data_IF_791542523798
#
_entry.id   IF_791542523798
#
_cell.length_a   1.000
_cell.length_b   1.000
_cell.length_c   1.000
_cell.angle_alpha   90.00
_cell.angle_beta   90.00
_cell.angle_gamma   90.00
#
_symmetry.space_group_name_H-M   'P 1'
#
loop_
_entity.id
_entity.type
_entity.pdbx_description
1 polymer ?
#
# COMPACT_ATOMS: atom_id res chain seq x y z
N UNK A 1 2.45 -9.26 -8.23
CA UNK A 1 1.83 -7.38 -8.09
C UNK A 1 1.49 -7.10 -10.00
N UNK A 2 2.19 -6.91 -10.83
CA UNK A 2 1.91 -6.40 -11.74
C UNK A 2 0.63 -7.36 -12.65
N UNK A 3 0.80 -8.85 -12.50
CA UNK A 3 -0.02 -9.56 -13.79
C UNK A 3 -1.45 -9.63 -12.78
N UNK A 4 -1.77 -9.52 -11.30
CA UNK A 4 -2.75 -9.37 -10.81
C UNK A 4 -3.54 -8.13 -11.05
N UNK A 5 -2.69 -7.03 -11.23
CA UNK A 5 -3.36 -5.83 -11.58
C UNK A 5 -3.98 -6.00 -13.06
N UNK A 6 -2.97 -6.30 -13.78
CA UNK A 6 -3.80 -6.42 -15.58
C UNK A 6 -4.92 -7.82 -15.67
N UNK A 7 -4.77 -8.37 -14.45
CA UNK A 7 -5.72 -10.06 -14.78
C UNK A 7 -7.36 -8.55 -14.44
N UNK A 8 -7.03 -7.92 -13.13
CA UNK A 8 -7.89 -7.16 -12.46
C UNK A 8 -8.46 -6.14 -12.83
N UNK A 9 -7.58 -5.47 -13.82
CA UNK A 9 -7.86 -4.54 -15.07
C UNK A 9 -8.51 -4.65 -15.90
N UNK A 10 -8.08 -5.69 -16.86
CA UNK A 10 -8.44 -6.41 -18.18
C UNK A 10 -7.73 -5.48 -19.01
N UNK A 11 -6.47 -4.72 -18.90
CA UNK A 11 -5.34 -3.93 -19.51
C UNK A 11 -4.13 -4.56 -19.26
N UNK A 12 -3.50 -4.26 -20.38
CA UNK A 12 -1.87 -4.82 -20.10
C UNK A 12 -1.28 -3.10 -19.84
N UNK A 13 -0.72 -3.28 -18.92
CA UNK A 13 0.46 -2.24 -18.23
C UNK A 13 1.48 -2.39 -19.16
N UNK A 14 2.07 -0.95 -19.24
CA UNK A 14 3.27 -0.58 -19.58
C UNK A 14 4.83 -1.37 -18.83
N UNK A 15 5.38 -1.20 -19.62
CA UNK A 15 6.53 -2.48 -18.88
C UNK A 15 7.32 -2.17 -18.08
N UNK A 16 7.59 -2.33 -17.19
CA UNK A 16 7.89 -2.39 -15.62
C UNK A 16 8.84 -0.78 -15.55
N UNK A 17 10.09 -0.70 -16.30
CA UNK A 17 10.76 -0.22 -16.27
C UNK A 17 10.73 0.68 -16.92
N UNK A 18 9.59 1.38 -17.54
CA UNK A 18 9.12 2.12 -18.61
C UNK A 18 7.52 3.23 -17.03
N UNK A 19 7.67 2.77 -15.96
CA UNK A 19 6.61 3.21 -15.28
C UNK A 19 7.06 4.39 -14.35
N UNK A 20 8.29 4.46 -14.89
CA UNK A 20 8.57 6.31 -14.42
C UNK A 20 8.50 7.12 -15.17
N UNK A 21 7.89 7.35 -16.26
CA UNK A 21 7.35 7.77 -17.50
C UNK A 21 6.24 8.75 -16.97
N UNK A 22 5.70 10.47 -17.96
CA UNK A 22 4.47 10.46 -18.33
C UNK A 22 3.94 9.97 -18.73
N UNK A 23 4.08 8.93 -19.51
CA UNK A 23 3.29 8.67 -20.51
C UNK A 23 2.85 7.47 -19.68
N UNK A 24 3.50 6.88 -18.92
CA UNK A 24 2.75 6.00 -17.48
C UNK A 24 1.59 6.27 -16.54
N UNK A 25 1.96 7.68 -16.33
CA UNK A 25 1.24 8.37 -15.36
C UNK A 25 0.14 8.90 -16.13
N UNK A 26 0.11 9.16 -17.32
CA UNK A 26 -1.04 9.51 -17.96
C UNK A 26 -2.22 8.35 -18.42
N UNK A 27 -1.61 7.26 -18.39
CA UNK A 27 -2.24 5.67 -18.76
C UNK A 27 -3.04 5.47 -17.62
N UNK A 28 -2.04 5.81 -16.00
CA UNK A 28 -2.65 5.40 -14.50
C UNK A 28 -3.65 6.63 -14.46
N UNK A 29 -3.32 7.43 -15.19
CA UNK A 29 -4.71 8.63 -15.01
C UNK A 29 -6.36 8.46 -15.30
N UNK A 30 -5.82 7.76 -16.37
CA UNK A 30 -7.58 7.11 -17.60
C UNK A 30 -7.95 5.93 -17.14
N UNK A 31 -6.94 5.06 -16.06
CA UNK A 31 -7.41 4.04 -15.45
C UNK A 31 -8.15 4.38 -14.60
N UNK A 32 -7.59 5.03 -13.35
CA UNK A 32 -8.16 5.87 -12.42
C UNK A 32 -9.28 6.38 -12.44
N UNK A 33 -9.83 7.25 -13.48
CA UNK A 33 -10.62 7.99 -14.26
C UNK A 33 -12.09 6.99 -14.85
N UNK A 34 -11.44 6.02 -15.62
CA UNK A 34 -12.59 5.16 -16.00
C UNK A 34 -13.33 4.51 -14.88
N UNK A 35 -13.09 4.42 -13.80
CA UNK A 35 -13.09 2.89 -12.70
C UNK A 35 -13.54 4.07 -11.41
N UNK A 36 -13.77 5.55 -11.62
CA UNK A 36 -13.80 6.31 -10.63
C UNK A 36 -13.31 6.21 -9.29
N UNK A 37 -12.30 5.84 -9.30
CA UNK A 37 -11.01 5.93 -8.03
C UNK A 37 -10.57 7.08 -7.79
N UNK A 38 -10.90 7.43 -6.72
CA UNK A 38 -10.34 8.62 -6.03
C UNK A 38 -9.13 8.64 -5.61
N UNK A 39 -7.86 9.01 -6.03
CA UNK A 39 -6.59 9.69 -5.44
C UNK A 39 -7.05 11.25 -4.99
N UNK A 40 -6.04 11.62 -3.99
CA UNK A 40 -5.78 12.49 -3.45
C UNK A 40 -4.45 13.19 -3.86
N UNK A 41 -4.42 14.51 -4.66
CA UNK A 41 -2.75 14.81 -5.00
C UNK A 41 -2.08 14.52 -3.50
N UNK A 42 -0.81 14.93 -4.06
CA UNK A 42 0.05 14.79 -5.50
C UNK A 42 -0.03 13.21 -6.57
N UNK A 43 -0.72 13.05 -7.44
CA UNK A 43 -0.46 12.50 -8.41
C UNK A 43 0.83 11.52 -9.03
N UNK A 44 1.49 11.08 -8.17
CA UNK A 44 2.93 10.55 -8.71
C UNK A 44 2.91 8.96 -8.69
N UNK A 45 3.07 8.50 -9.52
CA UNK A 45 2.90 7.47 -10.51
C UNK A 45 3.12 6.33 -9.63
N UNK A 46 3.69 6.15 -8.26
CA UNK A 46 3.56 5.54 -6.90
C UNK A 46 2.59 5.43 -6.27
N UNK A 47 1.96 6.47 -6.18
CA UNK A 47 0.65 7.25 -5.50
C UNK A 47 -0.45 6.17 -5.89
N UNK A 48 -0.69 6.32 -7.60
CA UNK A 48 -1.79 6.06 -8.20
C UNK A 48 -1.21 4.54 -8.49
N UNK A 49 -0.46 3.92 -8.27
CA UNK A 49 -0.38 2.67 -8.93
C UNK A 49 -0.76 1.71 -6.74
N UNK A 50 -0.52 2.44 -6.24
CA UNK A 50 -0.66 2.12 -4.77
C UNK A 50 -2.34 2.21 -4.93
N UNK A 51 -2.53 2.98 -5.11
CA UNK A 51 -4.66 3.15 -5.43
C UNK A 51 -5.07 1.81 -6.04
N UNK A 52 -4.23 1.82 -7.31
CA UNK A 52 -5.16 0.50 -7.44
C UNK A 52 -4.52 -0.88 -6.94
N UNK A 53 -3.72 -1.04 -6.38
CA UNK A 53 -3.30 -2.32 -5.87
C UNK A 53 -4.43 -2.14 -4.68
N UNK A 54 -4.58 -1.07 -3.77
CA UNK A 54 -5.49 -1.08 -2.83
C UNK A 54 -7.15 -2.00 -3.35
N UNK A 55 -7.44 -0.95 -3.84
CA UNK A 55 -9.30 -1.30 -4.57
C UNK A 55 -9.13 -2.49 -5.23
N UNK A 56 -8.07 -2.51 -6.15
CA UNK A 56 -8.26 -4.27 -7.11
C UNK A 56 -7.74 -5.58 -6.29
N UNK A 57 -6.69 -5.28 -5.74
CA UNK A 57 -6.16 -6.77 -5.16
C UNK A 57 -6.28 -6.70 -3.74
N UNK A 58 -6.08 -6.04 -2.56
CA UNK A 58 -5.75 -5.68 -1.21
C UNK A 58 -7.13 -6.16 -0.85
N UNK A 59 -8.42 -5.61 -1.39
CA UNK A 59 -9.67 -5.63 -0.77
C UNK A 59 -10.32 -6.90 -1.18
N UNK A 60 -9.61 -7.90 -1.82
CA UNK A 60 -9.86 -9.15 -1.96
C UNK A 60 -9.15 -10.31 -1.32
N UNK A 61 -8.07 -9.98 -0.61
CA UNK A 61 -7.62 -10.74 0.28
C UNK A 61 -8.51 -10.76 1.60
N UNK A 62 -8.50 -12.29 2.02
CA UNK A 62 -9.59 -12.69 3.29
C UNK A 62 -8.05 -13.65 4.29
N UNK A 63 -7.76 -14.53 3.11
CA UNK A 63 -6.50 -14.89 3.90
C UNK A 63 -4.98 -14.84 4.05
N UNK A 64 -3.90 -15.30 4.47
CA UNK A 64 -2.60 -14.93 4.46
C UNK A 64 -2.52 -15.26 3.15
N UNK A 65 -1.93 -14.11 2.38
CA UNK A 65 -1.62 -13.82 0.95
C UNK A 65 -0.23 -12.80 0.91
N UNK A 66 0.52 -13.39 0.24
CA UNK A 66 1.55 -12.29 -0.66
C UNK A 66 1.43 -11.61 -1.44
N UNK A 67 1.95 -10.46 -1.76
CA UNK A 67 1.53 -9.65 -2.51
C UNK A 67 3.53 -9.63 -2.98
N UNK A 68 3.74 -9.86 -4.62
CA UNK A 68 5.05 -10.09 -4.47
C UNK A 68 5.82 -8.93 -5.81
N UNK A 69 7.27 -8.74 -5.98
CA UNK A 69 7.33 -8.06 -7.40
C UNK A 69 6.83 -6.48 -7.62
N UNK A 70 7.29 -5.59 -6.24
CA UNK A 70 6.85 -4.50 -6.44
C UNK A 70 7.92 -3.99 -7.20
N UNK A 71 6.93 -2.47 -8.05
CA UNK A 71 7.70 -1.79 -9.19
C UNK A 71 8.91 -1.37 -8.20
N UNK A 72 9.84 -1.19 -8.88
CA UNK A 72 11.35 -0.40 -8.56
C UNK A 72 11.14 1.26 -8.31
N UNK A 73 9.84 2.12 -8.90
CA UNK A 73 9.37 3.07 -8.81
C UNK A 73 8.61 3.63 -7.04
N UNK A 74 8.01 2.10 -6.60
CA UNK A 74 7.70 2.24 -5.05
C UNK A 74 8.71 2.01 -3.76
N UNK A 75 10.06 1.40 -4.46
CA UNK A 75 10.47 0.35 -3.23
C UNK A 75 12.07 0.90 -3.56
N UNK A 76 12.02 2.04 -2.68
CA UNK A 76 13.63 3.16 -3.79
C UNK A 76 14.44 1.95 -2.47
N UNK A 77 14.38 1.28 -1.61
CA UNK A 77 15.14 0.75 -0.56
C UNK A 77 15.45 -0.89 -1.07
N UNK A 78 14.48 -1.02 -1.84
CA UNK A 78 14.54 -2.69 -2.08
C UNK A 78 15.45 -3.11 -3.31
N UNK A 79 15.94 -4.34 -3.43
CA UNK A 79 16.54 -4.98 -4.07
C UNK A 79 16.28 -4.74 -6.07
N UNK A 80 16.81 -4.26 -6.35
CA UNK A 80 16.61 -4.64 -8.10
C UNK A 80 15.90 -6.25 -8.19
N UNK A 81 15.27 -6.58 -9.18
CA UNK A 81 15.26 -8.21 -9.19
C UNK A 81 15.55 -8.99 -10.36
N UNK A 82 16.65 -10.00 -9.77
CA UNK A 82 17.33 -10.71 -10.76
C UNK A 82 17.35 -10.97 -12.14
N UNK A 83 15.76 -11.41 -12.06
CA UNK A 83 15.55 -12.19 -13.56
C UNK A 83 14.18 -10.31 -13.95
N UNK A 84 13.45 -10.13 -13.80
CA UNK A 84 12.67 -9.28 -14.06
C UNK A 84 12.89 -7.36 -13.91
N UNK A 85 13.57 -7.05 -14.84
CA UNK A 85 13.72 -5.16 -15.17
C UNK A 85 12.72 -4.29 -14.66
N UNK A 86 13.36 -3.50 -13.75
CA UNK A 86 11.91 -2.25 -13.55
C UNK A 86 11.32 -3.24 -12.00
N UNK A 87 11.32 -4.20 -11.47
CA UNK A 87 10.56 -4.70 -10.34
C UNK A 87 11.68 -5.03 -9.63
N UNK A 88 11.40 -5.18 -7.93
CA UNK A 88 12.29 -5.44 -6.90
C UNK A 88 11.99 -6.59 -5.89
N UNK A 89 12.55 -7.42 -5.40
CA UNK A 89 12.58 -8.51 -4.56
C UNK A 89 11.79 -8.05 -3.36
N UNK A 90 10.99 -7.76 -3.40
CA UNK A 90 9.82 -7.31 -2.28
C UNK A 90 8.64 -7.97 -2.21
N UNK A 91 8.27 -8.36 -1.19
CA UNK A 91 6.51 -8.51 -0.78
C UNK A 91 6.30 -7.90 0.19
N UNK A 92 4.82 -8.10 0.21
CA UNK A 92 4.01 -7.43 1.06
C UNK A 92 3.28 -9.18 1.71
N UNK A 93 2.79 -8.89 2.94
CA UNK A 93 2.21 -10.20 3.49
C UNK A 93 0.60 -8.96 3.96
N UNK A 94 -0.49 -9.66 3.32
CA UNK A 94 -1.67 -9.56 4.02
C UNK A 94 -2.74 -10.16 4.41
N UNK A 95 -3.28 -9.66 5.66
CA UNK A 95 -4.82 -10.47 6.41
C UNK A 95 -5.74 -9.56 5.98
N UNK A 96 -6.78 -10.10 5.74
CA UNK A 96 -8.21 -9.70 5.93
C UNK A 96 -8.13 -8.08 5.18
N UNK A 97 -7.47 -7.98 4.12
CA UNK A 97 -7.03 -6.85 2.95
C UNK A 97 -6.06 -5.61 4.16
N UNK A 98 -5.50 -5.77 4.92
CA UNK A 98 -4.49 -5.14 5.96
C UNK A 98 -3.15 -5.96 5.62
N UNK A 99 -1.76 -4.98 4.92
CA UNK A 99 -0.55 -5.41 5.15
C UNK A 99 -0.24 -6.04 6.81
N UNK A 100 0.54 -6.54 6.59
CA UNK A 100 1.17 -7.01 7.99
C UNK A 100 2.22 -7.19 8.18
N UNK A 101 3.30 -7.38 7.54
CA UNK A 101 4.72 -7.26 7.21
C UNK A 101 5.08 -6.93 5.72
N UNK A 102 6.15 -5.99 5.56
CA UNK A 102 6.63 -5.36 4.31
C UNK A 102 8.46 -6.31 4.78
N UNK A 103 8.52 -7.01 3.37
CA UNK A 103 9.81 -7.25 3.16
C UNK A 103 10.88 -7.09 2.07
N UNK A 104 11.63 -7.40 1.88
CA UNK A 104 12.55 -6.98 0.86
C UNK A 104 14.49 -7.79 0.86
N UNK A 105 14.36 -8.19 -0.22
CA UNK A 105 16.12 -7.83 -0.46
C UNK A 105 16.49 -6.16 0.07
N UNK A 106 17.78 -6.00 0.65
CA UNK A 106 17.67 -4.82 0.87
C UNK A 106 19.17 -4.95 -0.11
N UNK A 107 18.67 -3.58 -0.61
CA UNK A 107 19.59 -2.43 -1.86
C UNK A 107 20.93 -2.18 -1.38
N UNK A 108 21.81 -3.01 -1.59
CA UNK A 108 22.96 -3.16 -1.28
C UNK A 108 24.16 -2.57 -2.05
N UNK A 109 24.03 -2.15 -2.99
CA UNK A 109 24.65 -0.99 -4.12
C UNK A 109 24.51 0.34 -3.82
N UNK A 110 26.00 0.86 -3.12
CA UNK A 110 25.71 2.44 -2.82
C UNK A 110 25.36 3.33 -4.08
N UNK A 111 25.76 3.08 -5.18
CA UNK A 111 25.83 3.93 -6.24
C UNK A 111 24.13 4.24 -6.83
N UNK A 112 23.73 2.47 -6.98
CA UNK A 112 22.05 2.64 -7.14
C UNK A 112 21.38 3.07 -5.48
N UNK A 113 21.14 2.67 -4.54
CA UNK A 113 21.15 3.51 -3.58
C UNK A 113 21.31 4.96 -3.30
N UNK A 114 21.83 5.99 -3.95
CA UNK A 114 21.79 7.21 -3.91
C UNK A 114 21.21 7.58 -5.56
N UNK A 115 21.47 7.21 -6.43
CA UNK A 115 20.06 7.34 -7.68
C UNK A 115 19.11 7.42 -7.26
N UNK A 116 18.75 6.15 -6.43
CA UNK A 116 17.13 5.93 -5.75
C UNK A 116 16.71 7.38 -4.90
N UNK A 117 17.81 7.84 -3.77
CA UNK A 117 17.66 9.24 -3.20
C UNK A 117 17.83 10.16 -3.40
N UNK A 118 18.61 10.58 -5.24
CA UNK A 118 18.22 11.81 -5.60
C UNK A 118 16.66 11.27 -6.77
N UNK A 119 16.05 10.31 -7.08
CA UNK A 119 14.61 10.59 -7.49
C UNK A 119 13.92 10.52 -6.45
N UNK A 120 14.05 10.03 -5.03
CA UNK A 120 13.10 10.72 -4.06
C UNK A 120 13.18 12.23 -3.84
N UNK A 121 14.06 12.49 -3.98
CA UNK A 121 14.17 14.52 -3.78
C UNK A 121 13.85 14.72 -4.71
N UNK A 122 13.54 14.53 -6.62
CA UNK A 122 12.88 15.08 -7.38
C UNK A 122 11.59 15.10 -6.73
N UNK A 123 10.99 14.08 -6.32
CA UNK A 123 9.77 13.74 -6.11
C UNK A 123 8.78 14.71 -5.01
N UNK A 124 10.23 14.83 -4.08
CA UNK A 124 10.37 15.76 -2.60
C UNK A 124 9.73 16.89 -3.24
N UNK A 125 10.67 17.58 -4.41
CA UNK A 125 10.52 19.19 -4.77
C UNK A 125 9.34 18.94 -5.83
N UNK A 126 8.45 18.24 -6.14
CA UNK A 126 6.99 18.13 -6.92
C UNK A 126 5.94 18.42 -5.95
N UNK A 127 6.14 18.13 -4.40
CA UNK A 127 5.14 17.99 -3.40
C UNK A 127 4.59 17.18 -2.95
N UNK A 128 5.65 15.77 -2.74
CA UNK A 128 5.57 14.69 -2.21
C UNK A 128 6.39 14.70 -0.74
N UNK A 129 5.17 15.29 0.41
CA UNK A 129 5.86 15.52 1.65
C UNK A 129 6.07 14.18 2.40
N UNK A 130 5.83 13.01 1.93
CA UNK A 130 6.25 11.72 2.13
C UNK A 130 7.24 11.10 2.05
N UNK A 131 7.76 12.21 0.35
CA UNK A 131 9.61 11.52 0.11
C UNK A 131 10.84 11.67 0.97
N UNK A 132 11.44 10.57 0.95
CA UNK A 132 12.91 10.90 1.68
C UNK A 132 13.99 11.71 1.01
N UNK A 133 15.04 12.04 2.10
CA UNK A 133 15.99 12.97 2.02
C UNK A 133 16.73 12.44 0.98
N UNK A 134 18.28 12.83 0.70
CA UNK A 134 19.46 11.85 0.28
C UNK A 134 19.87 11.88 1.84
N UNK A 135 20.40 10.72 2.38
CA UNK A 135 21.31 10.37 3.86
C UNK A 135 22.69 9.71 2.70
N UNK A 136 23.11 10.79 2.68
CA UNK A 136 24.55 10.67 2.29
C UNK A 136 25.79 9.74 3.38
N UNK A 137 25.39 9.76 4.78
CA UNK A 137 25.87 9.37 5.83
C UNK A 137 25.39 7.70 5.75
N UNK A 138 23.84 7.10 5.39
CA UNK A 138 23.91 6.18 4.84
C UNK A 138 24.45 5.29 3.80
N UNK A 139 24.21 6.42 2.60
CA UNK A 139 25.49 5.92 1.31
C UNK A 139 26.82 5.52 1.79
N UNK A 140 27.65 5.96 2.62
CA UNK A 140 28.99 6.05 3.18
C UNK A 140 29.07 5.05 3.72
N UNK A 141 27.76 4.82 4.41
CA UNK A 141 27.79 3.35 5.32
C UNK A 141 27.77 2.01 4.14
N UNK A 142 27.03 1.96 3.56
CA UNK A 142 26.74 0.75 1.96
C UNK A 142 28.22 0.55 1.25
N UNK A 143 29.01 2.06 1.21
CA UNK A 143 30.29 2.09 0.48
C UNK A 143 31.22 0.92 1.23
N UNK A 144 31.41 1.32 2.66
CA UNK A 144 32.02 -0.07 3.64
C UNK A 144 31.65 -1.58 3.03
N UNK A 145 30.69 -1.50 2.32
CA UNK A 145 30.52 -3.37 2.49
C UNK A 145 29.14 -3.97 3.13
N UNK A 146 28.00 -3.38 2.74
CA UNK A 146 26.95 -4.26 3.21
C UNK A 146 26.85 -5.69 2.78
N UNK A 147 26.85 -6.73 3.19
CA UNK A 147 26.77 -8.24 2.87
C UNK A 147 25.25 -8.40 2.31
N UNK A 148 24.60 -9.56 1.38
CA UNK A 148 23.55 -9.49 1.08
C UNK A 148 22.67 -9.91 2.00
N UNK A 149 21.59 -9.18 2.04
CA UNK A 149 20.81 -9.11 3.05
C UNK A 149 19.15 -9.15 2.86
N UNK A 150 18.65 -9.39 3.54
CA UNK A 150 17.08 -9.45 3.70
C UNK A 150 16.64 -8.15 5.08
N UNK A 151 15.66 -7.28 4.56
CA UNK A 151 14.50 -7.24 6.22
C UNK A 151 13.31 -7.36 6.03
N UNK A 152 12.52 -7.53 7.06
CA UNK A 152 10.96 -7.65 7.44
C UNK A 152 10.74 -6.59 8.66
N UNK A 153 10.02 -5.79 8.07
CA UNK A 153 8.75 -4.89 9.57
C UNK A 153 7.55 -5.48 9.45
N UNK A 154 7.28 -6.03 10.25
CA UNK A 154 5.74 -6.99 10.97
C UNK A 154 5.16 -5.56 11.86
N UNK A 155 4.31 -5.38 11.52
CA UNK A 155 3.18 -4.55 11.90
C UNK A 155 2.53 -5.16 12.80
N UNK A 156 3.13 -5.07 14.12
CA UNK A 156 2.65 -5.71 15.47
C UNK A 156 1.37 -5.48 15.81
N UNK A 157 1.30 -4.56 15.73
CA UNK A 157 -0.25 -3.76 16.45
C UNK A 157 -1.48 -4.42 15.53
N UNK A 158 -1.12 -4.66 14.22
CA UNK A 158 -1.84 -5.55 13.49
C UNK A 158 -2.15 -6.80 13.48
N UNK A 159 -1.42 -7.32 13.59
CA UNK A 159 -0.83 -8.53 14.11
C UNK A 159 -1.65 -9.20 15.20
N UNK A 160 -1.29 -8.66 16.19
CA UNK A 160 -2.03 -8.24 17.81
C UNK A 160 -4.14 -7.93 17.29
N UNK A 161 -4.02 -6.54 16.85
CA UNK A 161 -5.58 -6.49 16.41
C UNK A 161 -6.65 -8.19 15.92
N UNK A 162 -5.25 -8.93 14.89
CA UNK A 162 -6.02 -10.16 14.24
C UNK A 162 -5.86 -11.26 15.26
N UNK A 163 -4.76 -11.46 15.70
CA UNK A 163 -4.74 -12.82 17.19
C UNK A 163 -5.72 -12.39 18.23
N UNK A 164 -6.78 -10.96 18.64
CA UNK A 164 -7.49 -10.56 19.60
C UNK A 164 -8.52 -10.39 19.14
N UNK A 165 -9.01 -10.60 17.78
CA UNK A 165 -10.31 -10.09 17.14
C UNK A 165 -10.54 -8.58 17.40
N UNK A 166 -9.85 -7.76 17.08
CA UNK A 166 -9.95 -5.88 17.51
C UNK A 166 -9.67 -5.50 16.10
N UNK A 167 -10.75 -4.89 15.97
CA UNK A 167 -11.25 -4.20 14.74
C UNK A 167 -10.38 -2.86 14.53
N UNK A 168 -10.00 -2.27 15.90
CA UNK A 168 -9.29 -1.06 15.80
C UNK A 168 -8.22 -1.08 16.76
N UNK A 169 -7.20 -0.24 16.74
CA UNK A 169 -5.41 -0.37 16.76
C UNK A 169 -5.73 0.18 18.27
N UNK A 170 -6.93 0.65 18.73
CA UNK A 170 -6.95 1.23 20.25
C UNK A 170 -6.95 0.05 21.50
N UNK A 171 -7.86 -1.08 21.08
CA UNK A 171 -8.00 -1.97 22.04
C UNK A 171 -6.67 -2.82 22.37
N UNK A 172 -5.39 -2.80 21.40
CA UNK A 172 -4.37 -3.27 21.35
C UNK A 172 -3.18 -2.77 22.25
N UNK A 173 -3.46 -1.30 22.07
CA UNK A 173 -2.55 -0.13 22.35
C UNK A 173 -3.27 -0.05 24.12
N UNK A 174 -2.04 0.07 25.33
CA UNK A 174 -2.38 0.29 26.66
C UNK A 174 -2.87 2.02 26.88
N UNK A 175 -2.30 2.46 26.08
CA UNK A 175 -2.40 4.04 25.93
C UNK A 175 -2.79 4.50 24.67
N UNK A 176 -3.82 4.50 23.76
CA UNK A 176 -3.90 4.84 22.67
C UNK A 176 -4.01 6.70 22.98
N UNK A 177 -3.10 7.43 21.77
CA UNK A 177 -3.68 8.48 21.26
C UNK A 177 -5.05 9.09 21.26
N UNK A 178 -5.42 9.92 22.44
CA UNK A 178 -6.60 10.83 22.17
C UNK A 178 -6.74 11.91 21.84
N UNK A 179 -7.79 12.47 20.93
CA UNK A 179 -8.14 13.82 20.89
C UNK A 179 -8.70 14.51 22.10
N UNK A 180 -7.69 15.74 22.42
CA UNK A 180 -8.29 16.24 23.44
C UNK A 180 -9.59 17.15 23.34
N UNK A 181 -10.68 16.96 24.59
CA UNK A 181 -11.67 17.23 24.53
C UNK A 181 -11.35 18.42 25.51
N UNK A 182 -12.10 19.63 24.58
CA UNK A 182 -12.12 20.98 24.71
C UNK A 182 -11.51 22.26 23.19
N UNK A 183 -10.57 21.85 22.58
CA UNK A 183 -9.86 22.83 21.86
C UNK A 183 -10.61 22.45 20.25
N UNK A 184 -12.16 23.31 20.26
CA UNK A 184 -12.33 23.80 18.51
C UNK A 184 -11.18 24.60 17.96
N UNK A 185 -10.55 23.76 17.53
CA UNK A 185 -9.72 24.46 16.26
C UNK A 185 -8.36 25.20 16.67
N UNK A 186 -7.11 23.96 16.06
CA UNK A 186 -6.56 24.77 14.99
C UNK A 186 -5.48 23.67 14.52
N UNK A 187 -5.39 23.32 13.04
CA UNK A 187 -4.91 22.34 12.58
C UNK A 187 -5.11 20.77 12.31
N UNK A 188 -5.74 21.50 11.00
CA UNK A 188 -5.72 20.62 9.57
C UNK A 188 -4.91 19.90 9.33
N UNK A 189 -4.46 18.55 10.13
CA UNK A 189 -3.54 17.97 9.44
C UNK A 189 -4.76 17.25 8.63
N UNK A 190 -4.30 16.99 7.27
CA UNK A 190 -5.42 16.33 6.20
C UNK A 190 -5.31 14.86 6.85
N UNK A 191 -6.94 14.61 7.61
CA UNK A 191 -7.09 12.99 7.54
C UNK A 191 -7.60 12.55 6.05
N UNK A 192 -6.33 12.17 5.36
CA UNK A 192 -7.19 11.30 4.33
C UNK A 192 -8.37 10.54 4.12
N UNK A 193 -9.15 11.30 3.39
CA UNK A 193 -10.55 11.40 3.05
C UNK A 193 -10.94 9.86 2.76
N UNK A 194 -11.09 8.51 4.10
CA UNK A 194 -11.96 7.56 3.93
C UNK A 194 -13.11 7.85 4.66
N UNK A 195 -14.06 7.19 3.73
CA UNK A 195 -15.11 7.31 3.41
C UNK A 195 -16.20 7.83 4.79
N UNK A 196 -16.87 8.47 5.65
CA UNK A 196 -18.04 8.33 6.38
C UNK A 196 -18.38 7.31 6.84
N UNK A 197 -17.57 7.06 8.40
CA UNK A 197 -17.86 5.70 9.05
C UNK A 197 -19.63 5.61 9.07
N UNK A 198 -20.83 6.27 9.15
CA UNK A 198 -21.62 6.41 8.89
C UNK A 198 -22.12 5.68 7.68
N UNK A 199 -21.47 5.39 6.53
CA UNK A 199 -21.97 5.10 5.16
C UNK A 199 -21.30 3.45 5.55
N UNK A 200 -20.24 2.67 6.03
CA UNK A 200 -19.68 1.65 6.06
C UNK A 200 -20.63 0.77 7.01
N UNK A 201 -20.92 1.73 8.34
CA UNK A 201 -21.97 0.56 9.46
C UNK A 201 -23.26 0.02 8.29
N UNK A 202 -23.74 1.42 7.72
CA UNK A 202 -25.08 0.94 6.82
C UNK A 202 -24.91 -0.07 5.53
N UNK A 203 -24.08 0.13 4.57
CA UNK A 203 -23.15 -0.96 4.20
C UNK A 203 -23.38 -2.38 5.14
N UNK A 204 -22.06 -2.82 6.40
CA UNK A 204 -22.52 -3.48 6.92
C UNK A 204 -23.93 -4.40 7.43
N UNK A 205 -24.73 -3.20 7.67
CA UNK A 205 -26.23 -3.72 8.19
C UNK A 205 -26.64 -3.92 7.41
N UNK A 206 -26.57 -3.65 5.83
CA UNK A 206 -27.31 -4.54 4.51
C UNK A 206 -26.60 -5.43 3.87
N UNK A 207 -25.03 -5.92 4.44
CA UNK A 207 -24.85 -7.14 3.80
C UNK A 207 -25.26 -8.04 4.95
N UNK A 208 -25.65 -7.45 6.02
CA UNK A 208 -25.64 -8.75 7.21
C UNK A 208 -27.69 -8.68 7.71
N UNK A 209 -28.34 -8.32 6.73
CA UNK A 209 -29.69 -8.65 6.30
C UNK A 209 -29.06 -9.39 4.99
N UNK A 210 -29.04 -9.36 4.03
CA UNK A 210 -28.94 -9.87 3.24
C UNK A 210 -28.03 -11.49 3.24
N UNK A 211 -27.25 -11.52 4.10
CA UNK A 211 -26.73 -13.15 4.77
C UNK A 211 -27.65 -13.71 5.60
N UNK A 212 -28.40 -13.18 6.05
CA UNK A 212 -30.06 -13.87 7.04
C UNK A 212 -31.21 -14.10 5.97
N UNK A 213 -31.17 -13.41 4.95
CA UNK A 213 -32.48 -14.20 4.25
C UNK A 213 -31.51 -15.08 3.19
N UNK A 214 -30.38 -14.94 2.85
CA UNK A 214 -29.94 -16.32 2.07
C UNK A 214 -29.16 -17.33 3.02
N UNK A 215 -29.49 -17.47 4.62
CA UNK A 215 -29.58 -18.37 5.21
C UNK A 215 -31.06 -18.91 5.56
N UNK A 216 -31.82 -17.97 5.21
CA UNK A 216 -33.18 -18.57 5.84
C UNK A 216 -33.39 -19.37 4.80
N UNK A 217 -33.64 -18.88 3.01
CA UNK A 217 -33.34 -19.30 1.87
C UNK A 217 -33.15 -20.75 1.74
N UNK A 218 -31.77 -20.53 2.18
CA UNK A 218 -31.20 -22.06 2.43
C UNK A 218 -31.47 -23.11 3.51
N UNK A 219 -32.46 -22.74 4.42
CA UNK A 219 -33.18 -23.03 5.32
C UNK A 219 -33.82 -23.80 4.82
N UNK A 220 -35.01 -23.11 3.94
CA UNK A 220 -36.15 -23.50 3.33
C UNK A 220 -36.14 -24.51 2.20
N UNK A 221 -34.62 -24.64 1.45
CA UNK A 221 -34.26 -25.00 0.34
C UNK A 221 -34.06 -26.59 0.46
N UNK A 222 -33.82 -27.07 2.30
CA UNK A 222 -33.37 -27.93 3.07
C UNK A 222 -34.39 -28.90 3.49
N UNK A 223 -35.84 -28.72 2.85
CA UNK A 223 -36.87 -29.86 3.38
C UNK A 223 -37.16 -30.05 2.17
#
# INVERSE_FOLDING_TARGET
MMTALEDACKVQFPPPSQLHTEDSRQFLLSILSDHNIICSPPHTNARLLDKLVGVYIESRITNPTFIMNHPKLMSPLAKTHRSIPGLTERAEAFVCGFEICNLYSELNDPFEQRDRFLEQARQKAQGDDEAHGIDEEFVKALEYGMPPTAGCGPGLDRIMMFLTNNYTIKEVLAFPMMREEGKKGCGAVATSQYGKTADKQERLAELRRQMADLESEIAAMAV
#
